data_IF_139406183117
#
_entry.id   IF_139406183117
#
_cell.length_a   1.000
_cell.length_b   1.000
_cell.length_c   1.000
_cell.angle_alpha   90.00
_cell.angle_beta   90.00
_cell.angle_gamma   90.00
#
_symmetry.space_group_name_H-M   'P 1'
#
loop_
_entity.id
_entity.type
_entity.pdbx_description
1 polymer ?
#
# COMPACT_ATOMS: atom_id res chain seq x y z
N UNK A 1 8.83 -11.51 6.41
CA UNK A 1 9.73 -10.26 5.98
C UNK A 1 9.08 -9.21 7.10
N UNK A 2 10.04 -8.69 7.78
CA UNK A 2 9.66 -7.51 8.99
C UNK A 2 9.77 -5.73 8.81
N UNK A 3 10.00 -5.56 7.80
CA UNK A 3 10.11 -4.41 7.02
C UNK A 3 10.48 -4.39 5.36
N UNK A 4 10.12 -4.31 4.52
CA UNK A 4 10.53 -3.97 2.65
C UNK A 4 11.58 -2.83 2.59
N UNK A 5 11.72 -2.06 3.88
CA UNK A 5 13.03 -1.42 2.95
C UNK A 5 13.96 -1.80 3.31
N UNK A 6 14.28 -2.46 4.74
CA UNK A 6 15.53 -3.72 4.21
C UNK A 6 15.78 -4.81 3.29
N UNK A 7 14.47 -4.98 2.94
CA UNK A 7 14.39 -6.05 2.20
C UNK A 7 15.75 -6.44 0.64
N UNK A 8 16.08 -7.43 0.09
CA UNK A 8 16.88 -7.51 -0.71
C UNK A 8 16.28 -7.36 -1.87
N UNK A 9 15.50 -6.53 -2.37
CA UNK A 9 14.73 -6.07 -3.29
C UNK A 9 15.00 -5.06 -3.87
N UNK A 10 14.51 -4.90 -5.49
CA UNK A 10 14.78 -3.95 -6.70
C UNK A 10 14.16 -2.75 -6.06
N UNK A 11 15.12 -1.35 -5.96
CA UNK A 11 14.62 -0.12 -5.74
C UNK A 11 13.26 0.49 -5.91
N UNK A 12 12.92 0.13 -7.51
CA UNK A 12 11.78 0.29 -7.79
C UNK A 12 10.49 -0.07 -7.23
N UNK A 13 10.81 -1.69 -7.31
CA UNK A 13 9.88 -2.40 -6.26
C UNK A 13 9.79 -1.97 -4.45
N UNK A 14 10.90 -1.25 -4.01
CA UNK A 14 10.70 -0.15 -2.87
C UNK A 14 9.46 0.49 -3.09
N UNK A 15 10.01 1.39 -3.90
CA UNK A 15 9.11 2.76 -4.49
C UNK A 15 7.49 2.59 -4.96
N UNK A 16 7.61 1.11 -5.24
CA UNK A 16 5.91 0.94 -5.81
C UNK A 16 5.29 0.59 -3.84
N UNK A 17 6.07 -0.16 -3.41
CA UNK A 17 5.54 -0.28 -1.71
C UNK A 17 5.77 0.94 -0.96
N UNK A 18 6.46 2.02 -0.84
CA UNK A 18 6.28 2.84 -0.73
C UNK A 18 4.82 3.32 -0.61
N UNK A 19 4.86 3.67 -2.42
CA UNK A 19 3.05 4.34 -2.95
C UNK A 19 1.90 3.38 -1.91
N UNK A 20 2.44 1.91 -1.91
CA UNK A 20 1.46 1.32 -1.22
C UNK A 20 0.94 1.61 0.28
N UNK A 21 1.82 1.97 0.66
CA UNK A 21 2.23 2.03 2.55
C UNK A 21 1.19 3.30 2.32
N UNK A 22 1.94 4.16 1.59
CA UNK A 22 1.45 5.78 1.95
C UNK A 22 -0.36 5.39 1.51
N UNK A 23 -0.47 4.98 0.51
CA UNK A 23 -1.42 4.74 0.49
C UNK A 23 -2.89 4.01 1.41
N UNK A 24 -2.06 3.29 1.69
CA UNK A 24 -2.85 2.12 2.91
C UNK A 24 -3.51 3.03 4.38
N UNK A 25 -1.96 4.02 4.66
CA UNK A 25 -2.25 5.20 5.59
C UNK A 25 -2.99 6.30 5.73
N UNK A 26 -3.07 6.76 4.47
CA UNK A 26 -3.77 8.18 4.27
C UNK A 26 -3.59 8.51 2.39
N UNK A 27 -4.83 7.81 1.67
CA UNK A 27 -4.89 8.02 0.23
C UNK A 27 -4.71 9.55 -0.13
N UNK A 28 -5.17 10.34 0.94
CA UNK A 28 -5.09 11.92 0.93
C UNK A 28 -3.97 12.51 0.53
N UNK A 29 -3.09 11.65 0.86
CA UNK A 29 -1.58 12.27 0.88
C UNK A 29 -0.86 11.68 -0.28
N UNK A 30 -1.35 10.78 -1.22
CA UNK A 30 -0.61 10.48 -2.42
C UNK A 30 -1.08 11.81 -3.34
N UNK A 31 0.39 11.95 -3.79
CA UNK A 31 0.18 13.25 -5.02
C UNK A 31 0.21 12.79 -6.52
N UNK A 32 0.25 13.59 -7.37
CA UNK A 32 0.49 13.86 -9.18
C UNK A 32 2.18 13.27 -8.73
N UNK A 33 2.91 13.76 -7.67
CA UNK A 33 4.81 13.43 -7.63
C UNK A 33 5.05 11.93 -7.50
N UNK A 34 3.94 11.29 -6.51
CA UNK A 34 4.36 10.10 -6.49
C UNK A 34 4.07 9.03 -7.26
N UNK A 35 3.02 9.69 -8.59
CA UNK A 35 2.62 8.69 -9.34
C UNK A 35 3.94 9.31 -10.98
N UNK A 36 4.29 10.31 -10.54
CA UNK A 36 5.94 10.71 -12.01
C UNK A 36 6.76 9.61 -11.45
N UNK A 37 6.96 9.36 -9.60
CA UNK A 37 8.06 8.57 -9.24
C UNK A 37 8.29 7.66 -9.86
N UNK A 38 6.92 6.93 -9.78
CA UNK A 38 6.86 5.50 -10.48
C UNK A 38 6.50 5.48 -11.54
N UNK A 39 6.48 6.32 -12.14
CA UNK A 39 6.43 6.21 -14.49
C UNK A 39 7.93 6.28 -14.48
N UNK A 40 8.76 7.02 -13.49
CA UNK A 40 10.20 7.16 -13.82
C UNK A 40 11.33 6.07 -13.65
N UNK A 41 10.57 5.35 -12.63
CA UNK A 41 11.15 3.83 -12.23
C UNK A 41 10.75 2.93 -13.29
N UNK A 42 10.28 2.96 -13.85
CA UNK A 42 9.67 2.93 -15.14
C UNK A 42 8.00 1.84 -15.29
N UNK A 43 7.56 2.05 -14.23
CA UNK A 43 6.01 1.51 -13.82
C UNK A 43 5.49 1.86 -15.23
N UNK A 44 4.34 1.11 -15.42
CA UNK A 44 3.27 1.37 -16.48
C UNK A 44 2.51 1.93 -15.37
N UNK A 45 1.33 3.00 -16.43
CA UNK A 45 0.05 3.19 -15.95
C UNK A 45 -0.67 2.44 -15.63
N UNK A 46 -0.43 1.00 -15.79
CA UNK A 46 -1.61 -0.02 -15.72
C UNK A 46 -0.76 -0.99 -14.47
N UNK A 47 0.21 -0.89 -14.30
CA UNK A 47 1.05 -1.63 -13.07
C UNK A 47 0.83 -0.29 -12.16
N UNK A 48 0.81 0.89 -12.31
CA UNK A 48 0.32 1.82 -11.09
C UNK A 48 -0.99 1.74 -10.45
N UNK A 49 -1.86 1.52 -11.58
CA UNK A 49 -3.06 0.93 -11.28
C UNK A 49 -3.78 0.07 -10.35
N UNK A 50 -3.23 -1.01 -11.23
CA UNK A 50 -3.52 -2.44 -10.70
C UNK A 50 -3.00 -2.37 -8.82
N UNK A 51 -1.79 -1.63 -8.46
CA UNK A 51 -1.23 -1.87 -7.50
C UNK A 51 -1.83 -0.46 -6.73
N UNK A 52 -2.75 0.34 -6.91
CA UNK A 52 -3.65 0.98 -6.24
C UNK A 52 -5.04 0.13 -6.00
N UNK A 53 -5.12 -0.14 -6.61
CA UNK A 53 -6.98 -1.49 -6.93
C UNK A 53 -6.21 -2.43 -5.70
N UNK A 54 -5.28 -2.98 -5.49
CA UNK A 54 -4.75 -3.87 -4.71
C UNK A 54 -4.63 -3.41 -3.46
N UNK A 55 -3.94 -2.42 -3.21
CA UNK A 55 -3.75 -1.79 -1.69
C UNK A 55 -4.84 -0.87 -1.42
N UNK A 56 -5.86 -0.51 -2.41
CA UNK A 56 -7.45 -0.24 -1.55
C UNK A 56 -8.33 -1.49 -1.62
N UNK A 57 -8.17 -2.35 -1.91
CA UNK A 57 -8.96 -3.30 -1.32
C UNK A 57 -8.24 -3.97 -0.08
N UNK A 58 -7.36 -3.75 0.16
CA UNK A 58 -6.59 -4.89 1.39
C UNK A 58 -7.18 -3.78 2.18
N UNK A 59 -6.98 -2.60 1.78
CA UNK A 59 -7.30 -1.40 2.97
C UNK A 59 -8.60 -1.55 3.07
N UNK A 60 -9.51 -1.44 2.43
CA UNK A 60 -11.03 -1.44 2.91
C UNK A 60 -10.75 -2.57 3.61
N UNK A 61 -10.93 -4.01 3.35
CA UNK A 61 -11.07 -5.35 3.91
C UNK A 61 -10.61 -5.50 5.28
N UNK A 62 -9.34 -4.91 5.21
CA UNK A 62 -8.99 -4.91 6.71
C UNK A 62 -9.56 -3.93 7.71
N UNK A 63 -10.66 -2.60 7.54
CA UNK A 63 -10.89 -1.80 7.75
C UNK A 63 -12.48 -2.81 8.37
N UNK A 64 -13.14 -3.10 7.37
CA UNK A 64 -13.90 -3.90 7.73
C UNK A 64 -14.08 -5.22 8.60
N UNK A 65 -12.79 -5.62 8.79
CA UNK A 65 -12.61 -6.30 9.74
C UNK A 65 -12.11 -6.12 11.24
N UNK A 66 -11.64 -5.02 11.17
CA UNK A 66 -11.02 -4.18 12.32
C UNK A 66 -12.54 -3.95 13.15
N UNK A 67 -13.28 -3.21 11.97
CA UNK A 67 -14.53 -2.57 12.74
C UNK A 67 -15.26 -3.50 13.71
N UNK A 68 -15.31 -5.06 13.00
CA UNK A 68 -16.04 -5.84 13.34
C UNK A 68 -15.49 -6.80 14.73
N UNK A 69 -14.06 -6.21 14.87
CA UNK A 69 -13.43 -7.52 16.24
C UNK A 69 -13.28 -8.90 15.49
N UNK A 70 -13.37 -8.64 14.13
CA UNK A 70 -13.10 -10.52 13.05
C UNK A 70 -11.52 -10.62 13.17
N UNK A 71 -10.83 -10.11 13.33
CA UNK A 71 -8.87 -9.80 13.69
C UNK A 71 -9.04 -10.94 14.40
N UNK A 72 -9.84 -11.72 15.71
CA UNK A 72 -9.41 -12.30 16.35
C UNK A 72 -9.13 -11.76 18.03
N UNK A 73 -8.64 -10.29 17.82
CA UNK A 73 -8.16 -10.08 18.35
C UNK A 73 -9.36 -9.39 19.78
N UNK A 74 -9.17 -10.32 20.00
CA UNK A 74 -10.72 -10.81 21.77
C UNK A 74 -9.97 -9.34 22.91
N UNK A 75 -10.45 -8.36 22.24
CA UNK A 75 -10.19 -7.41 23.53
C UNK A 75 -10.80 -7.75 24.58
N UNK A 76 -10.84 -8.55 25.62
CA UNK A 76 -11.74 -8.55 27.00
C UNK A 76 -12.04 -6.90 27.46
N UNK A 77 -13.03 -6.73 27.79
CA UNK A 77 -14.06 -5.67 27.96
C UNK A 77 -13.51 -5.92 29.69
#
# INVERSE_FOLDING_TARGET
>A
MEDYRTAPIEPEVKQLLSFAEQMARDASQVTHGDIETLRAAGFSDRAILDAAHVTGFFSYMNRVVQALGADGSSRSV
#
